data_IF_501051937834
#
_entry.id   IF_501051937834
#
_cell.length_a   1.000
_cell.length_b   1.000
_cell.length_c   1.000
_cell.angle_alpha   90.00
_cell.angle_beta   90.00
_cell.angle_gamma   90.00
#
_symmetry.space_group_name_H-M   'P 1'
#
loop_
_entity.id
_entity.type
_entity.pdbx_description
1 polymer ?
#
# COMPACT_ATOMS: atom_id res chain seq x y z
N UNK A 1 -3.85 -27.05 32.69
CA UNK A 1 -4.90 -26.45 31.57
C UNK A 1 -3.21 -26.46 30.35
N UNK A 2 -3.16 -27.22 29.70
CA UNK A 2 -2.14 -27.07 28.72
C UNK A 2 -2.43 -25.89 28.12
N UNK A 3 -1.11 -25.01 28.04
CA UNK A 3 -1.37 -23.60 26.98
C UNK A 3 -1.93 -24.83 25.35
N UNK A 4 -2.58 -24.41 24.74
CA UNK A 4 -2.58 -24.06 23.43
C UNK A 4 -1.44 -23.45 22.54
N UNK A 5 -0.36 -24.26 22.00
CA UNK A 5 0.66 -23.21 21.17
C UNK A 5 -0.12 -22.44 20.56
N UNK A 6 0.30 -21.30 20.67
CA UNK A 6 -0.23 -19.71 19.55
C UNK A 6 0.91 -20.43 18.64
N UNK A 7 0.05 -21.02 17.35
CA UNK A 7 0.76 -21.16 16.20
C UNK A 7 0.82 -19.71 15.26
N UNK A 8 2.17 -19.22 14.96
CA UNK A 8 2.58 -17.86 14.48
C UNK A 8 1.92 -18.37 13.13
N UNK A 9 0.81 -17.82 11.88
CA UNK A 9 1.26 -18.10 10.21
C UNK A 9 2.45 -17.14 9.30
N UNK A 10 2.16 -17.81 8.15
CA UNK A 10 3.07 -17.33 7.36
C UNK A 10 1.85 -16.58 6.56
N UNK A 11 2.34 -15.52 6.22
CA UNK A 11 1.41 -15.01 5.34
C UNK A 11 2.08 -14.79 3.44
N UNK A 12 1.17 -16.05 2.90
CA UNK A 12 1.63 -16.10 1.25
C UNK A 12 1.51 -14.62 0.21
N UNK A 13 0.77 -13.97 1.03
CA UNK A 13 0.09 -12.92 -0.26
C UNK A 13 -0.39 -11.57 0.83
N UNK A 14 0.38 -10.90 0.97
CA UNK A 14 0.27 -9.71 1.59
C UNK A 14 0.43 -8.75 0.09
N UNK A 15 -0.13 -7.50 0.67
CA UNK A 15 -0.01 -5.85 0.14
C UNK A 15 0.33 -5.17 0.81
N UNK A 16 1.26 -3.81 0.28
CA UNK A 16 1.43 -2.99 1.00
C UNK A 16 1.06 -1.94 0.02
N UNK A 17 0.24 -0.17 0.56
CA UNK A 17 0.10 0.67 -0.44
C UNK A 17 1.84 1.35 -0.45
N UNK A 18 2.59 1.72 -1.34
CA UNK A 18 3.41 2.22 -1.52
C UNK A 18 3.39 3.72 -0.88
N UNK A 19 4.55 3.45 -0.20
CA UNK A 19 4.88 4.98 0.45
C UNK A 19 4.77 6.28 -0.14
N UNK A 20 4.05 7.49 0.31
CA UNK A 20 4.31 8.95 -0.94
C UNK A 20 5.48 9.10 -0.93
N UNK A 21 6.86 8.29 -0.36
CA UNK A 21 7.92 9.08 -0.51
C UNK A 21 8.94 8.22 -1.49
N UNK A 22 8.40 6.75 -1.73
CA UNK A 22 9.00 5.50 -2.12
C UNK A 22 9.88 5.82 -3.03
N UNK A 23 10.10 6.75 -3.82
CA UNK A 23 10.64 6.96 -5.25
C UNK A 23 11.48 8.05 -4.93
N UNK A 24 11.57 8.78 -3.72
CA UNK A 24 12.17 10.26 -4.00
C UNK A 24 13.85 9.80 -3.41
N UNK A 25 14.44 10.36 -3.99
CA UNK A 25 16.05 10.31 -4.03
C UNK A 25 16.79 9.01 -4.10
N UNK A 26 15.77 7.63 -5.08
CA UNK A 26 15.83 6.82 -4.92
C UNK A 26 16.19 5.64 -5.79
N UNK A 27 16.06 6.71 -7.16
CA UNK A 27 16.36 6.82 -8.58
C UNK A 27 17.51 7.29 -8.92
N UNK A 28 18.17 6.71 -10.34
CA UNK A 28 19.22 7.49 -11.12
C UNK A 28 19.34 8.67 -11.32
N UNK A 29 20.02 9.66 -10.95
CA UNK A 29 19.49 10.88 -11.46
C UNK A 29 18.74 11.58 -12.28
N UNK A 30 19.16 10.32 -13.18
CA UNK A 30 18.60 10.90 -15.09
C UNK A 30 17.37 10.45 -15.05
N UNK A 31 16.62 9.41 -14.03
CA UNK A 31 15.48 9.38 -14.07
C UNK A 31 14.87 9.82 -12.95
N UNK A 32 15.20 10.19 -12.30
CA UNK A 32 14.56 10.94 -10.87
C UNK A 32 13.01 12.15 -11.38
N UNK A 33 13.53 12.79 -12.18
CA UNK A 33 12.90 13.75 -12.82
C UNK A 33 11.28 12.92 -13.35
N UNK A 34 11.22 11.68 -13.86
CA UNK A 34 9.87 11.17 -14.30
C UNK A 34 9.76 10.23 -13.18
N UNK A 35 10.04 10.28 -11.94
CA UNK A 35 9.92 9.43 -10.96
C UNK A 35 8.24 9.66 -10.82
N UNK A 36 7.72 8.16 -10.52
CA UNK A 36 6.17 8.37 -9.69
C UNK A 36 6.31 8.91 -8.76
N UNK A 37 4.80 10.07 -8.91
CA UNK A 37 4.80 10.86 -7.30
C UNK A 37 3.21 10.89 -6.70
N UNK A 38 3.68 11.17 -5.70
CA UNK A 38 1.68 11.25 -4.96
C UNK A 38 1.75 12.78 -5.58
N UNK A 39 0.32 13.14 -6.15
CA UNK A 39 -0.11 13.93 -6.30
C UNK A 39 -1.27 14.70 -5.39
N UNK A 40 -1.84 15.61 -5.40
CA UNK A 40 -3.03 16.21 -4.88
C UNK A 40 -4.01 16.67 -6.05
N UNK A 41 -5.29 15.91 -6.14
CA UNK A 41 -6.46 16.34 -7.23
C UNK A 41 -7.36 17.30 -6.56
N UNK A 42 -8.00 17.58 -7.57
CA UNK A 42 -9.22 18.29 -7.16
C UNK A 42 -10.28 17.88 -6.13
N UNK A 43 -10.74 18.61 -4.50
CA UNK A 43 -11.43 18.17 -3.63
C UNK A 43 -10.48 17.37 -2.55
N UNK A 44 -9.05 17.80 -3.17
CA UNK A 44 -8.28 17.11 -1.85
C UNK A 44 -7.72 15.79 -1.71
N UNK A 45 -8.19 14.64 -3.25
CA UNK A 45 -7.89 13.81 -3.33
C UNK A 45 -6.32 13.14 -3.37
N UNK A 46 -6.38 12.27 -3.40
CA UNK A 46 -4.78 12.03 -3.56
C UNK A 46 -4.39 10.24 -4.78
N UNK A 47 -3.43 10.57 -5.54
CA UNK A 47 -3.03 9.75 -6.53
C UNK A 47 -1.81 9.55 -7.32
N UNK A 48 -1.34 8.53 -7.55
CA UNK A 48 0.18 8.70 -8.09
C UNK A 48 0.25 9.27 -9.31
N UNK A 49 0.85 9.89 -10.24
CA UNK A 49 1.40 10.43 -11.45
C UNK A 49 2.60 9.58 -11.42
N UNK A 50 1.99 9.06 -12.80
CA UNK A 50 3.60 8.59 -13.25
C UNK A 50 3.23 8.38 -14.79
N UNK A 51 3.68 8.61 -15.83
CA UNK A 51 4.01 8.98 -17.16
C UNK A 51 2.65 9.68 -17.87
N UNK A 52 2.38 10.53 -17.57
CA UNK A 52 1.03 10.83 -17.41
C UNK A 52 -0.24 10.13 -17.11
N UNK A 53 -0.28 9.08 -16.63
CA UNK A 53 -1.29 8.35 -16.18
C UNK A 53 -1.43 8.39 -14.75
N UNK A 54 -2.53 8.77 -13.91
CA UNK A 54 -3.25 8.58 -12.89
C UNK A 54 -3.50 7.39 -11.92
N UNK A 55 -2.99 7.15 -10.68
CA UNK A 55 -3.26 5.77 -10.68
C UNK A 55 -4.00 5.92 -8.90
N UNK A 56 -5.25 6.33 -8.56
CA UNK A 56 -5.22 6.50 -7.20
C UNK A 56 -5.49 5.11 -5.61
N UNK A 57 -4.97 5.60 -4.78
CA UNK A 57 -5.20 4.65 -3.99
C UNK A 57 -6.29 4.24 -3.92
N UNK A 58 -7.32 2.70 -4.18
CA UNK A 58 -8.50 2.21 -3.94
C UNK A 58 -8.75 1.75 -2.94
N UNK A 59 -10.00 2.66 -1.95
CA UNK A 59 -10.22 2.68 -0.67
C UNK A 59 -10.66 0.63 -0.21
N UNK A 60 -11.07 0.05 -1.39
CA UNK A 60 -11.03 -1.20 -1.04
C UNK A 60 -9.17 -2.16 -0.67
N UNK A 61 -8.66 -1.68 -0.87
CA UNK A 61 -7.40 -2.07 -0.51
C UNK A 61 -6.88 -1.75 0.93
N UNK A 62 -7.61 -1.00 2.04
CA UNK A 62 -7.10 -0.33 2.87
C UNK A 62 -8.34 -0.32 4.28
N UNK A 63 -9.20 -1.57 3.81
CA UNK A 63 -10.76 -1.59 4.43
C UNK A 63 -10.35 -2.18 6.09
N UNK A 64 -8.98 -2.43 6.46
CA UNK A 64 -8.65 -3.60 8.06
C UNK A 64 -9.62 -2.46 8.90
N UNK A 65 -9.94 -3.21 9.42
CA UNK A 65 -11.09 -2.36 10.60
C UNK A 65 -11.95 -1.23 10.99
N UNK A 66 -12.32 -1.52 9.11
CA UNK A 66 -13.55 -0.52 8.56
C UNK A 66 -15.00 -1.49 8.87
N UNK A 67 -15.84 -0.73 9.09
CA UNK A 67 -17.42 -1.68 8.85
C UNK A 67 -17.67 -2.13 7.61
N UNK A 68 -18.49 -2.88 7.67
CA UNK A 68 -18.66 -3.67 5.86
C UNK A 68 -19.50 -3.01 4.96
N UNK A 69 -20.43 -2.22 5.87
CA UNK A 69 -21.14 -0.98 5.46
C UNK A 69 -20.00 0.41 4.76
N UNK A 70 -19.07 0.45 5.42
CA UNK A 70 -18.04 1.73 5.13
C UNK A 70 -17.64 1.30 3.64
N UNK A 71 -16.96 0.04 3.27
CA UNK A 71 -16.24 -0.45 2.08
C UNK A 71 -16.85 0.28 0.67
N UNK A 72 -16.09 0.79 0.12
CA UNK A 72 -16.22 1.54 -1.34
C UNK A 72 -14.85 1.15 -2.12
N UNK A 73 -15.50 1.38 -3.09
CA UNK A 73 -14.38 1.45 -4.68
C UNK A 73 -13.58 2.67 -4.38
N UNK A 74 -13.85 4.01 -3.82
CA UNK A 74 -14.00 5.46 -4.00
C UNK A 74 -12.34 5.53 -3.57
N UNK A 75 -11.59 6.51 -4.36
CA UNK A 75 -9.81 6.72 -3.80
C UNK A 75 -9.83 6.83 -2.59
N UNK A 76 -9.31 6.63 -1.61
CA UNK A 76 -8.70 6.83 -0.25
C UNK A 76 -7.57 7.76 -0.23
N UNK A 77 -7.58 8.35 0.61
CA UNK A 77 -6.22 9.55 0.93
C UNK A 77 -5.30 8.29 1.73
N UNK A 78 -4.00 9.10 1.78
CA UNK A 78 -2.78 8.21 2.98
C UNK A 78 -3.37 7.85 4.78
N UNK A 79 -4.24 9.48 4.51
CA UNK A 79 -4.69 9.75 5.98
C UNK A 79 -6.06 9.11 6.38
N UNK A 80 -6.93 8.72 5.40
CA UNK A 80 -8.03 7.52 5.98
C UNK A 80 -8.39 6.10 5.94
N UNK A 81 -6.40 5.60 5.84
CA UNK A 81 -5.96 4.56 6.06
C UNK A 81 -5.63 4.10 7.27
N UNK A 82 -5.92 2.91 7.32
CA UNK A 82 -4.70 2.45 8.83
C UNK A 82 -3.28 2.82 8.48
N UNK A 83 -2.69 3.09 9.00
CA UNK A 83 -1.30 3.55 9.26
C UNK A 83 -0.30 2.39 8.57
N UNK A 84 -0.58 1.26 9.23
CA UNK A 84 0.11 -0.07 8.77
C UNK A 84 -0.39 -0.15 7.26
N UNK A 85 -1.19 0.04 6.67
CA UNK A 85 -0.74 0.01 4.94
C UNK A 85 -0.23 0.41 4.45
N UNK A 86 1.03 1.36 4.37
CA UNK A 86 1.94 2.34 4.01
C UNK A 86 3.11 2.05 4.71
N UNK A 87 3.28 2.26 5.95
CA UNK A 87 3.87 2.49 6.85
C UNK A 87 4.88 0.82 7.81
N UNK A 88 5.88 0.86 7.68
CA UNK A 88 6.71 -0.70 8.17
C UNK A 88 6.75 -1.28 9.24
N UNK A 89 6.92 -0.16 10.26
CA UNK A 89 6.60 -0.07 11.57
C UNK A 89 5.83 -0.36 12.09
N UNK A 90 4.77 0.46 11.76
CA UNK A 90 2.84 0.50 11.89
C UNK A 90 2.66 -1.08 11.70
N UNK A 91 2.83 -1.63 10.43
CA UNK A 91 3.08 -3.21 9.96
C UNK A 91 3.25 -4.20 10.89
N UNK A 92 4.31 -4.01 11.17
CA UNK A 92 5.24 -5.35 12.01
C UNK A 92 4.38 -5.11 13.18
N UNK A 93 3.55 -3.96 13.78
CA UNK A 93 2.38 -4.09 15.05
C UNK A 93 1.60 -4.94 14.75
N UNK A 94 0.90 -4.21 13.50
CA UNK A 94 -0.62 -5.18 12.93
C UNK A 94 -0.32 -7.11 12.35
N UNK A 95 1.05 -6.82 12.36
CA UNK A 95 1.50 -8.42 12.36
C UNK A 95 1.44 -9.26 13.22
N UNK A 96 2.08 -8.65 14.40
CA UNK A 96 2.01 -9.08 15.68
C UNK A 96 0.66 -9.01 16.48
N UNK A 97 -0.15 -8.24 16.47
CA UNK A 97 -1.57 -8.35 16.41
C UNK A 97 -2.44 -9.70 16.15
N UNK A 98 -2.04 -9.26 14.62
CA UNK A 98 -2.51 -10.70 13.98
C UNK A 98 -2.22 -12.24 13.98
N UNK A 99 -1.37 -12.40 14.63
CA UNK A 99 -0.42 -13.59 14.76
C UNK A 99 0.23 -14.20 13.52
N UNK A 100 1.23 -13.08 12.84
CA UNK A 100 1.65 -13.15 11.68
C UNK A 100 3.50 -13.34 11.96
N UNK A 101 3.91 -13.93 11.55
CA UNK A 101 5.37 -14.35 11.84
C UNK A 101 6.10 -13.72 10.50
N UNK A 102 5.55 -13.87 9.18
CA UNK A 102 6.13 -13.24 8.12
C UNK A 102 4.99 -13.44 7.62
N UNK A 103 5.92 -12.44 6.48
CA UNK A 103 4.56 -12.00 5.36
C UNK A 103 5.39 -11.80 4.15
N UNK A 104 5.02 -12.47 2.69
CA UNK A 104 5.35 -11.95 1.61
C UNK A 104 4.48 -11.29 1.03
N UNK A 105 5.17 -9.78 0.36
CA UNK A 105 4.39 -8.66 0.37
C UNK A 105 4.55 -8.51 -1.25
N UNK A 106 3.65 -7.80 -1.36
CA UNK A 106 3.41 -7.71 -3.18
C UNK A 106 3.54 -6.06 -3.32
N UNK A 107 3.39 -5.56 -4.37
CA UNK A 107 3.03 -3.96 -4.73
C UNK A 107 1.82 -4.01 -4.84
N UNK A 108 1.35 -2.54 -4.91
CA UNK A 108 -0.34 -2.08 -5.15
C UNK A 108 0.10 -1.49 -6.77
N UNK A 109 -1.37 -0.75 -6.43
CA UNK A 109 -1.74 0.37 -7.85
C UNK A 109 -0.65 1.32 -8.71
N UNK A 110 0.20 1.73 -8.20
CA UNK A 110 1.42 1.80 -8.79
C UNK A 110 2.42 1.63 -9.78
N UNK A 111 2.18 0.27 -8.69
CA UNK A 111 2.96 -0.96 -10.26
C UNK A 111 2.45 -1.74 -11.19
N UNK A 112 0.99 -1.95 -10.37
CA UNK A 112 0.04 -2.43 -11.08
C UNK A 112 0.06 -4.42 -11.74
N UNK A 113 -0.89 -4.79 -11.33
CA UNK A 113 -0.76 -6.11 -11.81
C UNK A 113 0.68 -7.13 -12.27
N UNK A 114 1.97 -7.12 -11.58
CA UNK A 114 2.94 -7.72 -11.87
C UNK A 114 4.00 -6.98 -12.58
N UNK A 115 3.65 -5.74 -11.99
CA UNK A 115 4.46 -4.65 -12.37
C UNK A 115 4.29 -4.40 -13.75
N UNK A 116 2.67 -4.81 -14.62
CA UNK A 116 2.71 -4.30 -15.16
C UNK A 116 2.54 -2.39 -15.67
N UNK A 117 2.22 -1.59 -14.82
CA UNK A 117 2.48 -0.19 -15.01
C UNK A 117 3.62 -0.15 -15.45
N UNK A 118 4.86 -0.86 -14.86
CA UNK A 118 6.44 0.24 -15.69
C UNK A 118 6.92 -0.64 -16.20
N UNK A 119 6.64 -2.25 -16.61
CA UNK A 119 6.94 -2.77 -18.36
C UNK A 119 6.07 -1.79 -19.71
N UNK A 120 5.44 -1.03 -19.24
CA UNK A 120 4.94 -0.38 -20.85
C UNK A 120 5.42 0.96 -20.61
N UNK A 121 6.15 1.15 -20.24
CA UNK A 121 7.11 2.59 -20.19
C UNK A 121 8.18 2.65 -20.72
#
# INVERSE_FOLDING_TARGET
>A
MGSVGSYKVVSVDDHLIEPPDLFEGRLPTKLQGGAPKVVELDGGRQAWEYEGGMYPNVGLNAVVGRPKDEWSMDPANFDEMRKGCWDIDARVVDMDAAGIAASLCFPSLIAGFAGGVFSRS
#
